data_IF_575733798507
#
_entry.id   IF_575733798507
#
_cell.length_a   1.000
_cell.length_b   1.000
_cell.length_c   1.000
_cell.angle_alpha   90.00
_cell.angle_beta   90.00
_cell.angle_gamma   90.00
#
_symmetry.space_group_name_H-M   'P 1'
#
loop_
_entity.id
_entity.type
_entity.pdbx_description
1 polymer ?
#
# COMPACT_ATOMS: atom_id res chain seq x y z
N UNK A 1 12.22 -22.36 15.94
CA UNK A 1 13.23 -21.11 15.24
C UNK A 1 11.45 -20.63 14.68
N UNK A 2 12.19 -19.16 15.12
CA UNK A 2 10.59 -17.63 14.53
C UNK A 2 11.50 -17.58 12.97
N UNK A 3 10.30 -17.58 12.32
CA UNK A 3 10.12 -17.45 10.80
C UNK A 3 10.40 -15.96 10.60
N UNK A 4 10.13 -14.91 11.72
CA UNK A 4 9.95 -13.25 11.67
C UNK A 4 10.99 -12.77 12.41
N UNK A 5 11.71 -12.10 12.45
CA UNK A 5 12.53 -11.20 13.82
C UNK A 5 12.81 -9.77 13.18
N UNK A 6 12.61 -8.56 13.79
CA UNK A 6 12.68 -7.61 14.39
C UNK A 6 14.46 -7.05 14.21
N UNK A 7 14.25 -6.00 13.45
CA UNK A 7 15.79 -4.89 13.68
C UNK A 7 15.37 -4.12 13.65
N UNK A 8 15.40 -3.05 14.44
CA UNK A 8 15.63 -1.06 14.65
C UNK A 8 16.71 -0.83 13.68
N UNK A 9 16.37 0.24 12.43
CA UNK A 9 17.58 0.33 11.84
C UNK A 9 17.79 2.13 11.84
N UNK A 10 16.65 2.73 12.25
CA UNK A 10 16.75 3.68 12.47
C UNK A 10 15.71 4.73 14.18
N UNK A 11 15.98 5.62 14.58
CA UNK A 11 15.38 6.41 15.58
C UNK A 11 15.40 7.75 15.54
N UNK A 12 14.62 8.69 15.26
CA UNK A 12 14.90 10.08 14.91
C UNK A 12 13.73 10.94 15.92
N UNK A 13 14.25 12.20 16.27
CA UNK A 13 13.53 12.87 16.86
C UNK A 13 12.79 13.99 15.91
N UNK A 14 13.26 14.12 14.86
CA UNK A 14 12.73 15.09 13.78
C UNK A 14 12.33 13.97 12.91
N UNK A 15 11.18 13.32 12.88
CA UNK A 15 10.53 12.37 11.74
C UNK A 15 9.82 13.47 10.50
N UNK A 16 9.61 12.95 9.78
CA UNK A 16 8.92 13.57 8.15
C UNK A 16 7.64 13.56 8.94
N UNK A 17 7.19 12.64 8.87
CA UNK A 17 5.73 12.47 9.45
C UNK A 17 5.39 12.38 10.79
N UNK A 18 5.33 13.30 11.81
CA UNK A 18 5.28 13.64 12.90
C UNK A 18 3.99 12.63 13.79
N UNK A 19 2.95 12.49 12.90
CA UNK A 19 1.89 11.69 13.41
C UNK A 19 2.01 10.47 13.02
N UNK A 20 3.05 9.58 12.38
CA UNK A 20 3.54 8.62 12.39
C UNK A 20 4.51 7.55 13.29
N UNK A 21 4.34 6.77 13.94
CA UNK A 21 4.95 6.14 15.08
C UNK A 21 6.40 5.24 14.62
N UNK A 22 5.81 4.51 13.69
CA UNK A 22 6.62 3.53 13.20
C UNK A 22 6.52 3.52 11.44
N UNK A 23 7.60 2.99 11.37
CA UNK A 23 7.52 2.25 9.78
C UNK A 23 8.68 0.76 10.07
N UNK A 24 7.54 0.14 9.40
CA UNK A 24 8.16 -1.20 9.24
C UNK A 24 8.45 -1.76 7.56
N UNK A 25 9.55 -2.02 7.16
CA UNK A 25 9.88 -3.00 5.91
C UNK A 25 9.94 -3.50 5.93
N UNK A 26 8.68 -4.14 5.27
CA UNK A 26 8.61 -6.03 4.92
C UNK A 26 9.47 -6.79 3.98
N UNK A 27 10.35 -7.37 4.65
CA UNK A 27 11.69 -7.85 3.54
C UNK A 27 11.84 -8.89 3.78
N UNK A 28 12.48 -9.97 2.89
CA UNK A 28 12.90 -11.25 2.69
C UNK A 28 14.26 -11.37 3.39
N UNK A 29 14.74 -12.23 4.33
CA UNK A 29 16.05 -12.41 4.85
C UNK A 29 16.89 -12.13 3.92
N UNK A 30 16.94 -12.58 2.59
CA UNK A 30 17.61 -13.14 1.70
C UNK A 30 18.12 -11.78 0.43
N UNK A 31 17.13 -10.95 0.94
CA UNK A 31 16.98 -9.96 -0.01
C UNK A 31 17.74 -8.61 -0.32
N UNK A 32 18.55 -8.28 -1.23
CA UNK A 32 19.20 -7.28 -1.48
C UNK A 32 18.78 -5.91 -2.18
N UNK A 33 16.83 -5.86 -2.37
CA UNK A 33 16.12 -5.14 -3.05
C UNK A 33 16.17 -3.81 -2.22
N UNK A 34 15.87 -3.52 -0.85
CA UNK A 34 16.03 -2.66 0.13
C UNK A 34 16.92 -1.42 -0.17
N UNK A 35 16.50 -0.21 -0.67
CA UNK A 35 17.48 0.75 -0.89
C UNK A 35 17.65 1.49 0.33
N UNK A 36 18.45 1.72 1.64
CA UNK A 36 18.83 2.13 2.76
C UNK A 36 18.51 3.97 2.33
N UNK A 37 17.85 4.47 1.84
CA UNK A 37 17.52 5.99 1.74
C UNK A 37 17.68 7.19 3.07
N UNK A 38 17.67 7.67 2.97
CA UNK A 38 18.07 8.27 4.38
C UNK A 38 16.64 9.35 4.81
N UNK A 39 15.80 9.21 3.58
CA UNK A 39 14.39 9.97 3.73
C UNK A 39 13.59 9.08 3.96
N UNK A 40 13.37 7.33 3.70
CA UNK A 40 12.42 6.51 4.20
C UNK A 40 12.74 6.54 5.32
N UNK A 41 14.42 6.19 6.01
CA UNK A 41 14.38 6.04 7.28
C UNK A 41 13.92 6.95 8.30
N UNK A 42 14.09 8.15 7.97
CA UNK A 42 13.18 9.11 8.68
C UNK A 42 11.81 9.61 8.71
N UNK A 43 10.78 8.50 7.71
CA UNK A 43 9.74 8.77 7.55
C UNK A 43 8.91 8.99 8.73
N UNK A 44 9.33 8.02 10.10
CA UNK A 44 8.61 8.23 11.29
C UNK A 44 9.54 8.44 12.49
N UNK A 45 9.42 8.41 13.60
CA UNK A 45 10.43 8.54 14.54
C UNK A 45 10.97 7.48 15.23
N UNK A 46 10.35 5.97 14.27
CA UNK A 46 11.43 4.75 14.40
C UNK A 46 11.20 3.76 13.46
N UNK A 47 12.07 3.47 12.62
CA UNK A 47 12.25 2.58 11.46
C UNK A 47 12.67 1.17 11.77
N UNK A 48 12.22 0.03 11.58
CA UNK A 48 12.11 -1.37 11.84
C UNK A 48 12.41 -2.06 10.11
N UNK A 49 13.03 -3.01 10.18
CA UNK A 49 13.02 -4.02 9.18
C UNK A 49 11.87 -5.44 9.70
N UNK A 50 11.43 -6.05 9.16
CA UNK A 50 10.84 -7.06 9.70
C UNK A 50 11.18 -7.83 8.45
N UNK A 51 12.37 -8.83 9.11
CA UNK A 51 12.90 -9.79 7.99
C UNK A 51 12.02 -11.41 7.77
N UNK A 52 11.74 -11.83 6.66
CA UNK A 52 10.84 -12.60 6.71
C UNK A 52 11.76 -14.23 5.67
N UNK A 53 11.85 -15.11 6.53
CA UNK A 53 12.95 -16.28 6.25
C UNK A 53 12.09 -16.99 4.35
N UNK A 54 10.46 -16.56 4.82
CA UNK A 54 10.20 -16.79 3.40
C UNK A 54 9.74 -18.70 3.95
N UNK A 55 8.59 -19.30 3.45
CA UNK A 55 7.57 -20.45 3.50
C UNK A 55 8.36 -21.35 2.95
N UNK A 56 9.28 -21.43 1.83
CA UNK A 56 9.81 -22.25 1.54
C UNK A 56 11.36 -22.95 2.58
N UNK A 57 12.00 -22.10 3.24
CA UNK A 57 13.02 -21.63 4.48
C UNK A 57 12.36 -22.30 6.19
N UNK A 58 11.47 -21.71 6.22
CA UNK A 58 10.64 -21.91 7.35
C UNK A 58 9.56 -21.89 7.25
N UNK A 59 9.08 -23.43 8.30
CA UNK A 59 7.78 -23.52 8.05
C UNK A 59 6.50 -23.04 9.25
N UNK A 60 5.69 -22.39 8.58
CA UNK A 60 4.87 -21.56 8.99
C UNK A 60 3.41 -22.59 9.60
N UNK A 61 2.77 -21.75 10.61
CA UNK A 61 1.99 -22.37 11.03
C UNK A 61 0.59 -22.22 9.49
N UNK A 62 -0.61 -22.59 9.85
CA UNK A 62 -1.77 -22.42 8.65
C UNK A 62 -1.46 -23.03 7.35
N UNK A 63 -0.58 -24.08 7.02
CA UNK A 63 -0.13 -24.66 6.15
C UNK A 63 0.04 -23.56 4.83
N UNK A 64 0.63 -22.32 5.22
CA UNK A 64 1.38 -21.24 4.71
C UNK A 64 2.49 -22.05 3.51
N UNK A 65 1.95 -22.48 2.42
CA UNK A 65 3.05 -22.93 1.22
C UNK A 65 3.07 -22.73 -0.13
N UNK A 66 2.57 -20.74 0.16
CA UNK A 66 2.54 -20.25 -1.89
C UNK A 66 2.97 -19.09 -1.20
N UNK A 67 3.31 -18.37 -2.12
CA UNK A 67 3.90 -17.15 -2.01
C UNK A 67 2.98 -15.84 -1.96
N UNK A 68 1.16 -16.10 -2.30
CA UNK A 68 0.49 -14.60 -2.31
C UNK A 68 0.02 -15.39 -0.13
N UNK A 69 0.07 -16.21 0.28
CA UNK A 69 -0.15 -16.53 1.46
C UNK A 69 0.88 -15.96 2.54
N UNK A 70 1.83 -16.20 1.80
CA UNK A 70 3.13 -16.08 2.75
C UNK A 70 3.20 -14.72 2.90
N UNK A 71 2.85 -13.74 1.91
CA UNK A 71 3.15 -12.17 2.01
C UNK A 71 1.53 -11.73 2.57
N UNK A 72 0.72 -12.51 2.84
CA UNK A 72 -1.04 -11.44 3.70
C UNK A 72 0.11 -12.06 5.15
N UNK A 73 0.67 -13.41 5.61
CA UNK A 73 0.96 -13.69 6.52
C UNK A 73 1.86 -12.70 6.71
N UNK A 74 2.98 -12.75 6.18
CA UNK A 74 3.75 -11.18 6.59
C UNK A 74 3.11 -9.97 7.02
N UNK A 75 2.11 -9.36 6.38
CA UNK A 75 1.29 -8.21 7.14
C UNK A 75 0.82 -8.85 7.98
N UNK A 76 0.32 -9.65 8.45
CA UNK A 76 -0.38 -10.14 9.85
C UNK A 76 0.80 -10.26 11.13
N UNK A 77 1.84 -10.70 10.66
CA UNK A 77 2.89 -10.39 11.82
C UNK A 77 3.64 -9.10 11.81
N UNK A 78 3.69 -8.62 10.55
CA UNK A 78 3.92 -7.02 10.88
C UNK A 78 2.66 -6.37 12.04
N UNK A 79 1.07 -6.54 11.98
CA UNK A 79 0.14 -6.27 12.61
C UNK A 79 0.50 -6.58 13.65
N UNK A 80 0.67 -7.64 14.60
CA UNK A 80 0.85 -7.90 15.67
C UNK A 80 2.03 -7.47 16.18
N UNK A 81 3.20 -7.25 15.83
CA UNK A 81 4.21 -6.66 16.25
C UNK A 81 3.94 -4.92 16.55
N UNK A 82 3.29 -4.60 15.43
CA UNK A 82 2.57 -2.89 15.53
C UNK A 82 1.59 -2.51 16.72
N UNK A 83 1.04 -3.61 17.33
CA UNK A 83 -0.52 -3.56 17.68
C UNK A 83 -0.04 -1.92 19.11
N UNK A 84 0.56 -1.07 19.84
CA UNK A 84 0.52 -0.98 20.72
C UNK A 84 1.22 0.79 20.17
N UNK A 85 1.49 1.15 18.52
CA UNK A 85 1.67 1.94 18.20
C UNK A 85 0.09 2.33 17.30
N UNK A 86 0.19 3.86 17.12
CA UNK A 86 -1.36 4.56 16.67
C UNK A 86 -1.38 4.16 15.21
N UNK A 87 -0.44 5.09 14.60
CA UNK A 87 0.04 5.01 12.99
C UNK A 87 1.48 4.62 12.60
N UNK A 88 1.25 3.44 11.67
CA UNK A 88 2.30 3.00 11.25
C UNK A 88 2.35 2.88 9.72
N UNK A 89 3.39 3.62 9.06
CA UNK A 89 3.78 2.73 7.83
C UNK A 89 4.28 1.63 7.93
N UNK A 90 3.51 0.94 6.76
CA UNK A 90 4.20 -0.45 5.89
C UNK A 90 5.11 -0.19 4.68
N UNK A 91 5.94 -0.38 4.40
CA UNK A 91 6.60 -0.16 2.97
C UNK A 91 7.42 -1.75 2.53
N UNK A 92 7.16 -2.57 1.70
CA UNK A 92 7.79 -3.28 0.74
C UNK A 92 9.01 -2.94 0.66
N UNK A 93 10.42 -3.88 0.67
CA UNK A 93 11.76 -3.84 0.09
C UNK A 93 11.70 -3.07 -0.91
N UNK A 94 11.11 -3.23 -1.94
CA UNK A 94 11.08 -2.57 -3.28
C UNK A 94 10.31 -1.14 -3.46
N UNK A 95 9.98 -0.61 -2.21
CA UNK A 95 9.53 0.33 -2.29
C UNK A 95 10.02 1.84 -2.36
N UNK A 96 9.64 2.83 -3.46
CA UNK A 96 11.36 3.75 -3.67
C UNK A 96 10.20 5.23 -3.91
N UNK A 97 10.71 6.05 -2.94
CA UNK A 97 10.71 7.37 -3.14
C UNK A 97 10.57 8.05 -4.77
N UNK A 98 9.57 8.92 -5.19
CA UNK A 98 9.48 9.56 -6.26
C UNK A 98 9.84 11.09 -6.09
N UNK A 99 9.09 11.59 -5.05
CA UNK A 99 9.03 13.14 -4.52
C UNK A 99 9.77 13.30 -3.10
N UNK A 100 10.90 13.58 -3.25
CA UNK A 100 11.31 14.08 -2.06
C UNK A 100 11.04 15.75 -1.11
N UNK A 101 10.10 15.90 -1.93
CA UNK A 101 9.54 17.79 -1.30
C UNK A 101 8.89 17.61 -0.01
N UNK A 102 9.38 18.21 1.27
CA UNK A 102 9.12 17.94 2.30
C UNK A 102 7.14 18.65 2.37
N UNK A 103 6.90 19.36 1.70
CA UNK A 103 5.85 20.16 1.78
C UNK A 103 4.65 19.22 1.54
N UNK A 104 4.82 18.05 0.53
CA UNK A 104 4.23 16.99 0.51
C UNK A 104 3.44 16.14 1.81
N UNK A 105 4.71 15.75 1.79
CA UNK A 105 4.36 15.27 3.77
C UNK A 105 3.56 15.74 4.82
N UNK A 106 4.27 17.15 4.78
CA UNK A 106 3.85 18.16 5.69
C UNK A 106 2.19 18.04 5.89
N UNK A 107 1.71 18.40 4.17
CA UNK A 107 0.28 18.25 4.18
C UNK A 107 -0.35 16.89 4.26
N UNK A 108 0.23 15.66 3.88
CA UNK A 108 -0.38 14.60 4.43
C UNK A 108 -0.52 14.49 5.71
N UNK A 109 0.76 14.76 6.98
CA UNK A 109 0.93 14.79 8.11
C UNK A 109 -0.16 15.62 9.30
N UNK A 110 -0.64 16.79 8.56
CA UNK A 110 -1.48 17.99 8.66
C UNK A 110 -2.70 17.36 8.11
N UNK A 111 -3.02 16.46 7.32
CA UNK A 111 -4.54 15.92 6.67
C UNK A 111 -4.46 14.88 8.26
N UNK A 112 -3.80 13.92 8.35
CA UNK A 112 -3.82 12.88 9.83
C UNK A 112 -4.55 13.04 10.95
N UNK A 113 -3.39 14.71 11.18
CA UNK A 113 -4.07 15.40 12.26
C UNK A 113 -5.49 16.11 12.71
N UNK A 114 -5.97 16.21 11.38
CA UNK A 114 -7.76 16.85 11.21
C UNK A 114 -8.46 16.04 10.53
N UNK A 115 -8.35 14.35 10.54
CA UNK A 115 -9.48 13.44 9.42
C UNK A 115 -8.89 12.26 10.00
N UNK A 116 -9.84 11.69 10.20
CA UNK A 116 -10.16 9.70 10.37
C UNK A 116 -9.80 9.43 9.03
N UNK A 117 -8.81 8.04 9.17
CA UNK A 117 -8.63 7.42 8.02
C UNK A 117 -8.27 5.74 8.49
N UNK A 118 -8.82 5.12 7.50
CA UNK A 118 -8.26 3.49 7.77
C UNK A 118 -6.86 3.42 7.87
N UNK A 119 -6.76 3.49 5.68
CA UNK A 119 -5.73 3.24 4.97
C UNK A 119 -5.39 4.45 4.18
N UNK A 120 -4.02 5.32 4.12
CA UNK A 120 -3.38 6.51 3.82
C UNK A 120 -2.18 5.63 3.00
N UNK A 121 -2.38 5.58 1.26
CA UNK A 121 -1.85 5.19 0.38
C UNK A 121 -1.26 6.19 -0.04
N UNK A 122 0.59 6.04 -0.43
CA UNK A 122 1.66 6.80 -0.49
C UNK A 122 1.53 7.01 -2.40
N UNK A 123 1.01 5.86 -2.98
CA UNK A 123 1.19 5.57 -4.18
C UNK A 123 -0.50 4.27 -4.65
N UNK A 124 -1.00 4.40 -5.27
CA UNK A 124 -2.37 3.31 -5.80
C UNK A 124 -2.95 3.22 -7.12
N UNK A 125 -3.23 2.44 -7.87
CA UNK A 125 -3.89 2.46 -8.56
C UNK A 125 -5.55 2.26 -8.41
N UNK A 126 -6.73 2.32 -9.20
CA UNK A 126 -7.84 2.47 -8.97
C UNK A 126 -8.89 3.53 -9.11
N UNK A 127 -9.79 3.79 -8.84
CA UNK A 127 -10.59 4.73 -8.67
C UNK A 127 -10.74 6.26 -7.69
N UNK A 128 -10.56 7.38 -8.06
CA UNK A 128 -10.16 8.13 -7.56
C UNK A 128 -11.10 9.36 -7.71
N UNK A 129 -12.14 9.41 -6.27
CA UNK A 129 -13.30 10.51 -6.09
C UNK A 129 -12.55 11.68 -5.29
N UNK A 130 -12.69 12.79 -5.45
CA UNK A 130 -11.98 13.50 -4.95
C UNK A 130 -12.79 14.48 -3.75
N UNK A 131 -11.59 14.27 -2.68
CA UNK A 131 -11.95 14.83 -1.36
C UNK A 131 -11.80 16.69 -1.36
N UNK A 132 -10.75 16.77 -1.58
CA UNK A 132 -10.17 18.63 -1.97
C UNK A 132 -9.48 18.59 -2.82
N UNK A 133 -8.84 19.38 -2.72
CA UNK A 133 -7.37 19.62 -3.84
C UNK A 133 -6.40 19.09 -3.81
N UNK A 134 -5.79 18.38 -2.58
CA UNK A 134 -4.51 17.64 -2.12
C UNK A 134 -5.04 15.96 -2.02
N UNK A 135 -6.39 15.76 -1.86
CA UNK A 135 -6.25 14.29 -1.06
C UNK A 135 -7.68 13.68 -2.49
N UNK A 136 -8.00 12.68 -2.57
CA UNK A 136 -8.49 11.87 -3.04
C UNK A 136 -8.98 10.40 -1.99
N UNK A 137 -10.41 9.87 -2.31
CA UNK A 137 -10.80 8.46 -1.63
C UNK A 137 -10.59 7.86 -2.85
N UNK A 138 -9.81 6.48 -2.31
CA UNK A 138 -10.08 5.60 -3.06
C UNK A 138 -10.70 4.09 -3.00
N UNK A 139 -10.86 4.08 -4.57
CA UNK A 139 -12.13 2.81 -4.23
C UNK A 139 -11.62 1.26 -4.86
N UNK A 140 -11.78 0.02 -4.89
CA UNK A 140 -10.61 -0.54 -5.22
C UNK A 140 -9.00 -0.73 -6.02
N UNK A 141 -8.67 -0.20 -4.17
CA UNK A 141 -7.61 -0.42 -4.34
C UNK A 141 -6.59 -0.85 -5.28
N UNK A 142 -5.37 -1.44 -5.67
CA UNK A 142 -4.20 -2.14 -6.28
C UNK A 142 -3.44 -1.31 -5.87
N UNK A 143 -1.89 -2.41 -5.99
CA UNK A 143 -0.99 -2.00 -5.59
C UNK A 143 -0.53 -1.15 -3.91
N UNK A 144 -0.30 -2.02 -3.25
CA UNK A 144 0.00 -1.92 -1.58
C UNK A 144 1.03 -1.87 -1.25
N UNK A 145 2.16 -1.44 -2.15
CA UNK A 145 3.60 -1.15 -1.60
C UNK A 145 3.86 -0.29 -0.64
N UNK A 146 2.71 0.61 -0.38
CA UNK A 146 3.29 2.25 0.66
C UNK A 146 2.18 2.63 1.10
N UNK A 147 2.33 2.48 2.62
CA UNK A 147 0.56 2.93 3.40
C UNK A 147 0.66 3.23 4.70
N UNK A 148 0.30 4.22 5.27
CA UNK A 148 0.07 4.23 6.69
C UNK A 148 -1.35 4.16 7.15
N UNK A 149 -1.25 2.73 8.19
CA UNK A 149 -2.07 2.09 8.45
C UNK A 149 -2.80 2.81 9.83
N UNK A 150 -3.48 2.96 10.48
CA UNK A 150 -4.65 3.13 11.64
C UNK A 150 -4.43 2.09 12.43
N UNK A 151 -4.23 1.96 13.86
CA UNK A 151 -4.29 0.85 14.53
C UNK A 151 -5.27 0.14 14.81
N UNK A 152 -6.53 0.67 14.39
CA UNK A 152 -8.41 0.08 14.55
C UNK A 152 -8.13 -0.29 13.31
N UNK A 153 -7.74 -0.35 11.96
CA UNK A 153 -7.24 -0.73 11.14
C UNK A 153 -6.65 -1.96 10.77
N UNK A 154 -5.44 -1.95 11.42
CA UNK A 154 -4.33 -3.21 11.35
C UNK A 154 -5.25 -4.51 12.53
N UNK A 155 -5.92 -3.86 13.24
CA UNK A 155 -6.21 -4.82 14.36
C UNK A 155 -7.69 -5.53 13.95
N UNK A 156 -8.40 -5.03 13.15
CA UNK A 156 -9.49 -5.42 11.80
C UNK A 156 -8.93 -6.16 11.06
N UNK A 157 -7.61 -5.86 10.22
CA UNK A 157 -7.20 -6.46 9.07
C UNK A 157 -6.86 -8.06 9.72
N UNK A 158 -5.82 -7.99 10.65
CA UNK A 158 -5.28 -9.02 11.67
C UNK A 158 -6.36 -10.11 11.62
N UNK A 159 -7.48 -9.36 11.85
CA UNK A 159 -8.63 -10.49 12.38
C UNK A 159 -9.03 -11.15 11.33
N UNK A 160 -9.18 -10.72 10.17
CA UNK A 160 -9.67 -11.22 9.10
C UNK A 160 -9.02 -12.02 8.27
N UNK A 161 -7.86 -11.34 8.21
CA UNK A 161 -6.36 -12.32 7.53
C UNK A 161 -6.63 -13.73 8.57
N UNK A 162 -6.81 -13.66 9.78
CA UNK A 162 -6.64 -15.06 10.58
C UNK A 162 -7.93 -15.92 10.09
N UNK A 163 -8.89 -15.27 10.18
CA UNK A 163 -10.35 -15.67 10.26
C UNK A 163 -10.60 -16.11 8.53
N UNK A 164 -9.95 -15.71 7.61
CA UNK A 164 -9.68 -16.37 6.01
C UNK A 164 -8.82 -17.15 5.83
N UNK A 165 -8.28 -17.53 7.08
CA UNK A 165 -6.66 -18.29 7.05
C UNK A 165 -5.83 -17.92 5.70
N UNK A 166 -5.49 -16.85 6.21
CA UNK A 166 -4.90 -15.96 5.36
C UNK A 166 -4.34 -16.31 3.18
N UNK A 167 -5.70 -16.44 3.06
CA UNK A 167 -6.23 -16.46 1.57
C UNK A 167 -6.46 -14.95 1.05
N UNK A 168 -5.88 -15.03 -0.43
CA UNK A 168 -6.64 -13.84 -1.06
C UNK A 168 -5.31 -12.92 -1.32
N UNK A 169 -5.33 -12.13 -2.16
CA UNK A 169 -4.12 -11.05 -2.11
C UNK A 169 -4.23 -9.70 -0.91
N UNK A 170 -3.00 -9.05 -1.01
CA UNK A 170 -3.30 -8.05 0.31
C UNK A 170 -4.29 -7.01 0.35
N UNK A 171 -3.88 -6.07 -1.28
CA UNK A 171 -4.75 -5.13 -1.45
C UNK A 171 -5.85 -5.83 -1.88
N UNK A 172 -6.43 -6.69 -2.78
CA UNK A 172 -7.71 -6.75 -3.54
C UNK A 172 -8.48 -7.27 -2.39
N UNK A 173 -8.03 -8.34 -1.46
CA UNK A 173 -8.74 -8.83 -0.71
C UNK A 173 -8.87 -8.02 1.12
N UNK A 174 -8.32 -7.76 1.19
CA UNK A 174 -8.27 -7.07 2.78
C UNK A 174 -8.27 -5.74 2.63
N UNK A 175 -7.66 -4.89 2.20
CA UNK A 175 -7.67 -3.04 1.74
C UNK A 175 -8.46 -2.32 1.75
N UNK A 176 -9.89 -2.47 1.80
CA UNK A 176 -11.20 -2.14 1.38
C UNK A 176 -11.47 -1.22 2.33
N UNK A 177 -10.91 -0.79 3.33
CA UNK A 177 -11.62 0.21 4.19
C UNK A 177 -11.44 1.71 3.50
N UNK A 178 -11.62 2.63 4.20
CA UNK A 178 -11.46 4.36 4.02
C UNK A 178 -10.05 4.40 3.41
N UNK A 179 -10.09 4.56 2.40
CA UNK A 179 -8.48 4.60 2.16
C UNK A 179 -8.56 5.62 1.09
N UNK A 180 -7.53 6.79 1.58
CA UNK A 180 -7.12 8.01 0.63
C UNK A 180 -5.41 7.73 0.38
N UNK A 181 -5.33 8.64 -0.58
CA UNK A 181 -4.22 9.33 -1.36
C UNK A 181 -4.24 10.70 -1.77
N UNK A 182 -2.75 10.90 -1.42
CA UNK A 182 -2.51 12.20 -1.92
C UNK A 182 -2.35 12.32 -3.65
N UNK A 183 -2.75 13.82 -3.91
CA UNK A 183 -2.64 13.76 -5.51
C UNK A 183 -1.55 13.64 -6.53
N UNK A 184 -0.44 13.27 -6.21
CA UNK A 184 0.88 12.74 -6.70
C UNK A 184 1.15 11.50 -5.50
N UNK A 185 1.49 10.49 -6.33
CA UNK A 185 2.26 9.40 -6.16
C UNK A 185 3.63 9.57 -5.11
N UNK A 186 3.92 9.28 -4.39
CA UNK A 186 5.14 10.16 -3.77
C UNK A 186 6.22 8.75 -3.64
N UNK A 187 5.42 7.34 -3.15
CA UNK A 187 6.61 6.20 -2.39
C UNK A 187 5.40 5.57 -3.51
N UNK A 188 6.52 4.61 -4.47
CA UNK A 188 5.97 3.25 -5.59
C UNK A 188 6.65 2.07 -5.66
N UNK A 189 6.00 1.61 -5.65
CA UNK A 189 6.84 -0.16 -6.38
C UNK A 189 7.47 0.65 -8.07
N UNK A 190 8.79 0.39 -7.99
CA UNK A 190 9.46 -0.17 -9.30
C UNK A 190 9.31 -1.86 -9.37
N UNK A 191 8.54 -2.31 -10.24
CA UNK A 191 8.14 -3.44 -10.78
C UNK A 191 9.58 -4.16 -11.05
N UNK A 192 10.68 -4.53 -10.25
CA UNK A 192 11.82 -5.19 -11.03
C UNK A 192 10.79 -7.08 -10.81
N UNK A 193 11.94 -7.89 -11.68
CA UNK A 193 11.23 -8.69 -11.87
C UNK A 193 11.03 -9.89 -10.28
N UNK A 194 9.68 -10.27 -9.86
CA UNK A 194 9.65 -10.49 -8.55
C UNK A 194 9.05 -11.70 -8.92
N UNK A 195 9.06 -12.51 -8.12
CA UNK A 195 8.25 -14.31 -7.81
C UNK A 195 6.67 -14.07 -8.18
N UNK A 196 6.16 -12.64 -7.85
CA UNK A 196 4.87 -13.07 -7.81
C UNK A 196 4.12 -12.17 -9.05
N UNK A 197 5.34 -11.86 -10.07
CA UNK A 197 4.86 -11.73 -11.74
C UNK A 197 4.53 -12.18 -12.36
N UNK A 198 4.90 -13.64 -12.16
CA UNK A 198 4.12 -14.82 -12.69
C UNK A 198 2.98 -15.28 -12.66
N UNK A 199 2.72 -14.81 -11.18
CA UNK A 199 1.30 -15.35 -10.71
C UNK A 199 0.15 -14.41 -10.93
N UNK A 200 0.48 -13.04 -11.32
CA UNK A 200 -0.29 -12.10 -11.01
C UNK A 200 -2.12 -12.38 -12.43
N UNK A 201 -1.56 -13.11 -13.64
CA UNK A 201 -2.99 -13.17 -14.36
C UNK A 201 -2.59 -15.17 -14.95
N UNK A 202 -1.47 -15.76 -14.32
CA UNK A 202 -1.23 -16.87 -15.31
C UNK A 202 -0.78 -17.16 -16.23
N UNK A 203 -1.01 -15.23 -17.30
CA UNK A 203 -0.30 -15.23 -18.27
C UNK A 203 0.88 -14.33 -18.76
N UNK A 204 2.23 -15.27 -18.95
CA UNK A 204 3.31 -13.92 -18.83
C UNK A 204 3.02 -12.76 -19.49
N UNK A 205 2.46 -12.88 -20.92
CA UNK A 205 2.25 -11.90 -21.81
C UNK A 205 1.34 -10.51 -21.33
N UNK A 206 -0.03 -11.26 -20.82
CA UNK A 206 -0.79 -10.63 -20.45
C UNK A 206 0.07 -9.92 -19.56
N UNK A 207 0.54 -10.30 -18.45
CA UNK A 207 1.21 -9.28 -17.21
C UNK A 207 2.34 -8.45 -17.73
N UNK A 208 3.15 -8.67 -18.87
CA UNK A 208 3.92 -7.63 -19.09
C UNK A 208 3.25 -6.53 -20.32
N UNK A 209 2.11 -7.06 -21.26
CA UNK A 209 1.77 -6.38 -21.90
C UNK A 209 0.66 -5.34 -20.73
N UNK A 210 0.49 -5.28 -19.45
CA UNK A 210 -0.36 -4.85 -18.57
C UNK A 210 0.67 -3.45 -17.81
N UNK A 211 1.69 -4.65 -17.83
CA UNK A 211 2.75 -3.38 -17.55
C UNK A 211 3.63 -2.27 -18.21
N UNK A 212 3.54 -2.47 -19.14
CA UNK A 212 4.19 -2.02 -20.73
C UNK A 212 2.48 -0.52 -20.96
N UNK A 213 1.64 -1.18 -20.90
CA UNK A 213 0.56 -0.20 -21.05
C UNK A 213 0.09 0.68 -20.07
N UNK A 214 0.36 0.36 -18.68
CA UNK A 214 -0.03 1.04 -17.60
C UNK A 214 1.43 2.16 -17.37
N UNK A 215 2.16 2.07 -18.47
CA UNK A 215 3.73 2.65 -17.95
C UNK A 215 4.69 2.51 -16.64
N UNK A 216 3.93 1.58 -15.78
CA UNK A 216 4.46 1.57 -14.54
C UNK A 216 5.97 0.66 -14.71
N UNK A 217 6.44 0.57 -15.77
CA UNK A 217 7.79 -0.22 -15.74
C UNK A 217 9.42 0.96 -15.58
N UNK A 218 8.93 1.87 -14.68
CA UNK A 218 10.25 1.92 -14.09
C UNK A 218 10.92 3.53 -14.09
N UNK A 219 9.65 4.38 -14.76
CA UNK A 219 9.83 5.62 -14.07
C UNK A 219 8.50 6.79 -13.17
N UNK A 220 8.92 7.38 -12.81
CA UNK A 220 8.21 8.70 -12.55
C UNK A 220 6.80 8.65 -13.40
N UNK A 221 7.29 9.03 -14.79
CA UNK A 221 6.22 9.92 -15.49
C UNK A 221 4.77 8.29 -15.58
N UNK A 222 5.34 6.89 -15.71
CA UNK A 222 4.31 5.84 -15.35
C UNK A 222 3.41 5.92 -14.15
N UNK A 223 3.64 6.30 -13.53
CA UNK A 223 2.95 6.05 -11.99
C UNK A 223 1.83 7.49 -12.07
N UNK A 224 2.57 8.53 -12.93
CA UNK A 224 1.83 10.08 -12.98
C UNK A 224 0.50 9.65 -13.67
N UNK A 225 1.09 8.89 -14.74
CA UNK A 225 -0.16 8.67 -16.09
C UNK A 225 -1.06 7.96 -15.32
N UNK A 226 -0.70 6.42 -14.29
CA UNK A 226 -1.65 5.62 -13.30
C UNK A 226 -2.69 6.89 -12.56
N UNK A 227 -2.12 7.72 -11.89
CA UNK A 227 -2.79 8.69 -10.93
C UNK A 227 -3.72 9.58 -12.01
N UNK A 228 -3.31 9.84 -13.35
CA UNK A 228 -4.09 10.69 -14.14
C UNK A 228 -5.25 9.98 -14.56
N UNK A 229 -5.50 8.71 -15.21
CA UNK A 229 -5.98 7.28 -15.26
C UNK A 229 -7.52 6.98 -14.29
N UNK A 230 -6.63 7.30 -13.12
CA UNK A 230 -7.61 7.08 -11.88
C UNK A 230 -8.19 8.07 -11.69
N UNK A 231 -7.91 9.08 -11.39
CA UNK A 231 -8.36 10.03 -10.91
C UNK A 231 -9.80 10.53 -12.91
N UNK A 232 -9.47 10.45 -13.94
CA UNK A 232 -10.03 10.08 -15.04
C UNK A 232 -11.63 9.11 -14.99
N UNK A 233 -11.18 7.95 -14.25
CA UNK A 233 -12.04 6.77 -14.08
C UNK A 233 -12.88 7.56 -12.80
N UNK A 234 -12.52 8.19 -12.09
CA UNK A 234 -13.41 8.70 -10.62
C UNK A 234 -14.67 9.65 -11.64
N UNK A 235 -13.89 10.56 -12.03
CA UNK A 235 -14.79 11.77 -12.67
C UNK A 235 -15.87 10.85 -13.53
N UNK A 236 -15.39 10.03 -14.87
CA UNK A 236 -16.12 9.37 -15.57
C UNK A 236 -17.30 8.47 -15.15
N UNK A 237 -16.97 7.74 -13.63
CA UNK A 237 -17.91 7.09 -12.94
C UNK A 237 -19.40 8.22 -11.95
N UNK A 238 -18.39 9.87 -11.57
CA UNK A 238 -19.64 10.20 -11.38
C UNK A 238 -20.55 11.26 -12.49
N UNK A 239 -20.35 11.02 -13.87
CA UNK A 239 -20.88 11.23 -15.33
C UNK A 239 -22.06 9.89 -15.71
N UNK A 240 -21.36 8.97 -15.81
CA UNK A 240 -22.37 7.50 -15.60
C UNK A 240 -23.48 7.53 -14.64
N UNK A 241 -22.83 7.78 -13.59
CA UNK A 241 -23.66 8.06 -12.60
C UNK A 241 -24.96 9.24 -12.61
N UNK A 242 -24.88 10.19 -12.93
CA UNK A 242 -25.55 11.41 -13.63
C UNK A 242 -26.49 10.97 -14.46
N UNK A 243 -25.86 10.97 -15.49
CA UNK A 243 -26.53 10.34 -16.69
C UNK A 243 -27.52 9.29 -16.22
N UNK A 244 -27.03 8.03 -15.58
CA UNK A 244 -28.29 7.24 -15.26
C UNK A 244 -29.45 7.39 -14.43
N UNK A 245 -29.41 8.72 -13.64
CA UNK A 245 -30.54 9.06 -12.60
C UNK A 245 -31.36 10.01 -13.57
N UNK A 246 -30.67 10.93 -14.41
CA UNK A 246 -31.46 11.36 -15.29
C UNK A 246 -32.42 10.34 -16.42
N UNK A 247 -32.04 9.75 -16.73
CA UNK A 247 -32.93 8.55 -17.54
C UNK A 247 -34.02 7.87 -16.88
N UNK A 248 -33.63 7.84 -15.63
CA UNK A 248 -34.57 6.85 -14.29
C UNK A 248 -35.59 8.27 -14.26
N UNK A 249 -35.26 9.55 -14.23
CA UNK A 249 -36.01 10.26 -13.75
C UNK A 249 -36.90 10.68 -15.15
N UNK A 250 -36.86 10.92 -16.31
CA UNK A 250 -37.93 10.44 -17.44
C UNK A 250 -37.97 9.25 -17.71
N UNK A 251 -37.74 8.16 -16.82
CA UNK A 251 -38.40 6.69 -17.35
C UNK A 251 -39.50 6.72 -16.41
N UNK A 252 -39.54 7.40 -15.36
CA UNK A 252 -40.66 7.38 -14.64
C UNK A 252 -42.07 8.45 -14.23
N UNK A 253 -42.09 9.36 -16.12
CA UNK A 253 -42.84 9.83 -16.50
C UNK A 253 -43.39 9.31 -17.44
#
# INVERSE_FOLDING_TARGET
MDCYYYKTINETNSPILKNVDLTVILMMENSNRFKYDPFILNLSKKTVIQYNKGFRACKKPFDINEVKRDVVYTYYKAFEYTQTYNNVVFLEEDAEILYYTRSHYDKIDEYMSKNEFSIFTFASNGIFTKIDNDFYSVDMMRAAQAQIISKDERLKLAKRMKDNNFEGETDATYFDGKVITYKYPLIVQLFPETENFNSWSGNKYINKLGIILSGVDRDKSGWEIIYMCSKLRGQLNIIYIMIFMILLIFYRK
#
